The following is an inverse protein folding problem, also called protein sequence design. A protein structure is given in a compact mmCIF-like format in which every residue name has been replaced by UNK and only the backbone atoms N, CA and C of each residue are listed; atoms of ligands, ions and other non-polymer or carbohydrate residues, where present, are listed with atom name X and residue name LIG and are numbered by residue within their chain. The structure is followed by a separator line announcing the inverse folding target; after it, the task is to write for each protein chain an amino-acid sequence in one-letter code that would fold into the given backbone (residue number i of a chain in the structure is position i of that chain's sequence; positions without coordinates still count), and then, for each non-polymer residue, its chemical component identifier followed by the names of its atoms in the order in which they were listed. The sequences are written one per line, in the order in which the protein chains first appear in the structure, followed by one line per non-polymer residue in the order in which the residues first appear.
data_IF_014731286338
#
_entry.id   IF_014731286338
#
_cell.length_a   1.000
_cell.length_b   1.000
_cell.length_c   1.000
_cell.angle_alpha   90.00
_cell.angle_beta   90.00
_cell.angle_gamma   90.00
#
_symmetry.space_group_name_H-M   'P 1'
#
loop_
_entity.id
_entity.type
_entity.pdbx_description
1 polymer ?
#
# COMPACT_ATOMS: atom_id res chain seq x y z
N UNK A 1 36.13 23.84 -3.67
CA UNK A 1 36.46 24.27 -5.08
C UNK A 1 37.78 23.40 -5.87
N UNK A 2 37.87 22.97 -7.17
CA UNK A 2 38.38 22.33 -7.61
C UNK A 2 40.17 22.96 -8.05
N UNK A 3 41.36 22.28 -7.58
CA UNK A 3 42.47 22.85 -7.53
C UNK A 3 43.15 23.13 -8.99
N UNK A 4 43.21 23.96 -9.88
CA UNK A 4 43.75 23.58 -11.30
C UNK A 4 45.37 24.36 -11.42
N UNK A 5 45.97 22.97 -11.93
CA UNK A 5 47.41 23.35 -12.31
C UNK A 5 47.30 23.37 -13.83
N UNK A 6 48.40 24.79 -14.43
CA UNK A 6 48.87 25.32 -15.65
C UNK A 6 50.09 24.85 -15.88
N UNK A 7 50.87 24.71 -17.32
CA UNK A 7 51.70 23.44 -17.84
C UNK A 7 51.92 24.35 -19.55
N UNK A 8 52.87 24.05 -19.67
CA UNK A 8 53.07 24.73 -21.49
C UNK A 8 53.77 23.30 -21.53
N UNK A 9 53.48 22.57 -22.65
CA UNK A 9 54.53 22.15 -23.32
C UNK A 9 55.36 22.48 -24.95
N UNK A 10 56.19 22.28 -24.69
CA UNK A 10 57.09 22.77 -26.30
C UNK A 10 57.28 21.21 -26.91
N UNK A 11 57.05 21.12 -28.14
CA UNK A 11 57.30 20.02 -29.13
C UNK A 11 57.89 21.20 -30.48
N UNK A 12 58.27 19.91 -31.30
CA UNK A 12 59.17 19.71 -32.76
C UNK A 12 58.53 19.12 -33.33
N UNK A 13 57.61 19.35 -34.79
CA UNK A 13 57.02 18.45 -35.50
C UNK A 13 55.56 18.23 -35.55
N UNK A 14 54.97 17.60 -36.47
CA UNK A 14 53.40 17.52 -36.38
C UNK A 14 52.92 16.32 -35.82
N UNK A 15 53.94 15.03 -35.94
CA UNK A 15 53.71 13.84 -35.00
C UNK A 15 53.47 14.22 -33.89
N UNK A 16 54.15 14.65 -33.10
CA UNK A 16 54.16 15.22 -31.79
C UNK A 16 53.20 15.66 -31.04
N UNK A 17 52.84 16.76 -32.10
CA UNK A 17 51.78 17.43 -31.54
C UNK A 17 50.20 16.93 -31.70
N UNK A 18 50.34 15.73 -32.21
CA UNK A 18 48.94 15.13 -32.33
C UNK A 18 48.74 14.50 -31.33
N UNK A 19 49.85 13.97 -30.82
CA UNK A 19 50.27 12.64 -29.78
C UNK A 19 49.61 13.37 -28.90
N UNK A 20 50.27 14.95 -28.06
CA UNK A 20 50.57 15.78 -27.14
C UNK A 20 48.66 16.19 -26.79
N UNK A 21 48.45 16.48 -28.24
CA UNK A 21 46.66 16.57 -28.38
C UNK A 21 45.65 15.72 -27.71
N UNK A 22 46.10 14.66 -28.20
CA UNK A 22 45.00 13.19 -28.07
C UNK A 22 45.50 13.02 -26.26
N UNK A 23 46.66 13.18 -25.57
CA UNK A 23 46.68 12.53 -24.20
C UNK A 23 46.46 13.96 -23.58
N UNK A 24 46.32 15.59 -23.67
CA UNK A 24 45.80 16.40 -23.36
C UNK A 24 43.74 16.32 -23.37
N UNK A 25 43.38 16.16 -24.45
CA UNK A 25 41.81 15.66 -24.66
C UNK A 25 41.53 14.59 -23.86
N UNK A 26 42.57 13.29 -23.78
CA UNK A 26 42.12 11.97 -23.14
C UNK A 26 42.17 12.12 -21.63
N UNK A 27 42.43 13.34 -20.40
CA UNK A 27 43.09 13.72 -19.57
C UNK A 27 41.95 15.18 -19.26
N UNK A 28 41.24 15.08 -20.48
CA UNK A 28 40.13 16.68 -20.07
C UNK A 28 40.94 17.73 -20.08
N UNK A 29 41.74 18.40 -20.55
CA UNK A 29 42.79 19.38 -20.34
C UNK A 29 42.47 20.80 -21.53
N UNK A 30 42.23 21.35 -20.28
CA UNK A 30 41.50 22.30 -21.53
C UNK A 30 42.82 23.63 -22.17
N UNK A 31 42.22 23.45 -23.01
CA UNK A 31 43.97 23.95 -24.23
C UNK A 31 43.87 25.09 -24.52
N UNK A 32 44.62 26.42 -24.96
CA UNK A 32 44.24 27.42 -24.90
C UNK A 32 45.60 28.13 -26.42
N UNK A 33 45.11 28.48 -27.32
CA UNK A 33 45.78 28.92 -28.56
C UNK A 33 46.72 29.54 -28.00
N UNK A 34 48.48 29.49 -27.89
CA UNK A 34 49.08 30.36 -28.03
C UNK A 34 49.72 30.96 -29.08
N UNK A 35 49.49 32.45 -29.54
CA UNK A 35 50.43 32.82 -30.84
C UNK A 35 51.67 33.49 -30.62
N UNK A 36 52.51 33.05 -31.51
CA UNK A 36 54.40 33.48 -31.61
C UNK A 36 54.35 35.21 -31.33
N UNK A 37 53.61 35.86 -31.96
CA UNK A 37 53.25 37.11 -32.06
C UNK A 37 53.21 37.93 -30.78
N UNK A 38 53.75 38.63 -30.47
CA UNK A 38 53.56 39.29 -29.01
C UNK A 38 52.26 40.66 -29.22
N UNK A 39 52.07 41.14 -30.37
CA UNK A 39 51.47 42.22 -30.19
C UNK A 39 49.86 41.43 -30.13
N UNK A 40 49.57 40.20 -30.99
CA UNK A 40 48.45 39.77 -31.00
C UNK A 40 48.47 38.75 -29.41
N UNK A 41 48.97 38.54 -28.69
CA UNK A 41 49.53 37.91 -27.42
C UNK A 41 48.42 39.36 -26.64
N UNK A 42 49.06 40.62 -26.77
CA UNK A 42 48.24 41.57 -26.04
C UNK A 42 46.69 41.86 -26.26
N UNK A 43 46.62 41.62 -27.88
CA UNK A 43 45.30 41.94 -28.16
C UNK A 43 44.14 41.27 -27.57
N UNK A 44 44.49 39.77 -27.88
CA UNK A 44 43.64 38.76 -27.34
C UNK A 44 43.28 38.43 -25.57
N UNK A 45 44.25 39.10 -24.73
CA UNK A 45 44.56 39.24 -23.19
C UNK A 45 43.27 40.17 -23.26
N UNK A 46 43.09 41.12 -24.17
CA UNK A 46 42.57 42.75 -23.84
C UNK A 46 41.51 42.48 -24.22
N UNK A 47 40.86 41.81 -25.17
CA UNK A 47 39.71 40.98 -25.47
C UNK A 47 38.85 40.47 -24.32
N UNK A 48 39.38 39.10 -24.09
CA UNK A 48 39.36 38.29 -23.07
C UNK A 48 38.84 39.26 -21.73
N UNK A 49 39.69 39.94 -21.12
CA UNK A 49 39.61 41.02 -19.97
C UNK A 49 38.49 42.02 -20.22
N UNK A 50 37.94 42.40 -21.09
CA UNK A 50 36.70 42.97 -21.34
C UNK A 50 36.04 42.29 -21.79
N UNK A 51 35.82 41.14 -22.21
CA UNK A 51 34.59 40.42 -22.25
C UNK A 51 34.26 39.41 -20.82
N UNK A 52 35.23 39.37 -20.01
CA UNK A 52 35.01 38.57 -18.52
C UNK A 52 34.15 39.95 -18.03
N UNK A 53 34.87 41.38 -17.82
CA UNK A 53 34.73 42.39 -17.47
C UNK A 53 33.13 42.80 -17.96
N UNK A 54 33.04 42.63 -19.16
CA UNK A 54 32.01 42.92 -20.02
C UNK A 54 30.44 42.06 -19.02
N UNK A 55 29.93 42.90 -18.21
CA UNK A 55 28.75 42.63 -17.25
C UNK A 55 27.93 41.99 -17.81
N UNK A 56 27.64 41.77 -19.34
CA UNK A 56 26.29 41.09 -20.08
C UNK A 56 26.56 39.27 -19.82
N UNK A 57 27.59 39.08 -19.25
CA UNK A 57 28.20 37.92 -20.11
C UNK A 57 27.60 36.81 -17.61
N UNK A 58 28.22 38.18 -17.00
CA UNK A 58 27.90 37.97 -15.61
C UNK A 58 26.21 38.12 -15.41
N UNK A 59 26.01 38.94 -16.03
CA UNK A 59 24.32 39.49 -16.10
C UNK A 59 23.51 38.39 -16.79
N UNK A 60 23.41 37.53 -17.71
CA UNK A 60 23.06 36.64 -18.73
C UNK A 60 23.17 35.43 -17.37
N UNK A 61 24.17 35.33 -16.90
CA UNK A 61 24.56 34.04 -15.73
C UNK A 61 23.43 34.67 -14.45
N UNK A 62 23.46 35.83 -14.06
CA UNK A 62 22.78 36.47 -12.99
C UNK A 62 21.40 36.68 -13.81
N UNK A 63 20.68 36.25 -14.59
CA UNK A 63 19.24 36.73 -15.13
C UNK A 63 18.37 36.22 -14.11
N UNK A 64 18.05 37.16 -12.91
CA UNK A 64 17.29 36.92 -11.77
C UNK A 64 16.21 36.08 -11.35
N UNK A 65 15.59 35.98 -12.71
CA UNK A 65 14.32 36.00 -12.98
C UNK A 65 14.36 33.52 -12.48
N UNK A 66 15.43 33.21 -13.25
CA UNK A 66 15.26 31.87 -12.95
C UNK A 66 16.32 31.34 -11.56
N UNK A 67 16.92 31.75 -11.10
CA UNK A 67 17.30 31.65 -9.79
C UNK A 67 16.58 32.29 -8.72
N UNK A 68 15.95 33.39 -8.72
CA UNK A 68 14.97 33.89 -7.64
C UNK A 68 13.26 32.95 -7.73
N UNK A 69 13.06 32.10 -8.69
CA UNK A 69 11.92 31.62 -8.90
C UNK A 69 12.64 30.11 -8.56
N UNK A 70 13.74 29.81 -8.86
CA UNK A 70 14.21 28.62 -8.08
C UNK A 70 14.61 28.50 -7.15
N UNK A 71 14.86 29.52 -6.17
CA UNK A 71 15.28 29.40 -4.50
C UNK A 71 14.00 29.82 -3.80
N UNK A 72 12.97 30.66 -4.20
CA UNK A 72 11.43 30.64 -4.00
C UNK A 72 11.23 28.92 -3.84
N UNK A 73 10.49 28.58 -4.91
CA UNK A 73 10.13 27.34 -5.26
C UNK A 73 10.86 26.27 -4.58
N UNK A 74 12.39 26.20 -4.27
CA UNK A 74 13.56 25.56 -3.43
C UNK A 74 12.29 25.75 -1.76
N UNK A 75 12.54 26.97 -1.72
CA UNK A 75 12.25 27.22 -0.28
C UNK A 75 10.81 26.80 0.33
N UNK A 76 9.51 26.90 -1.10
CA UNK A 76 8.31 26.33 -0.45
C UNK A 76 7.92 24.78 -0.53
N UNK A 77 8.88 24.06 -1.57
CA UNK A 77 9.12 22.32 -1.95
C UNK A 77 10.03 22.17 -0.21
N UNK A 78 10.93 23.13 0.35
CA UNK A 78 11.52 22.79 1.91
C UNK A 78 10.60 22.67 2.77
N UNK A 79 9.64 23.73 2.57
CA UNK A 79 8.73 23.66 3.48
C UNK A 79 7.61 22.61 4.16
N UNK A 80 7.04 22.55 3.18
CA UNK A 80 6.14 21.74 2.63
C UNK A 80 6.65 19.91 2.19
N UNK A 81 7.57 19.63 1.77
CA UNK A 81 8.41 18.42 1.75
C UNK A 81 8.38 17.37 3.07
N UNK A 82 8.37 18.26 4.10
CA UNK A 82 8.32 17.10 5.55
C UNK A 82 6.95 16.59 5.50
N UNK A 83 5.74 17.60 5.25
CA UNK A 83 4.36 17.27 5.44
C UNK A 83 4.19 15.71 4.46
N UNK A 84 4.67 16.53 3.17
CA UNK A 84 4.74 15.53 1.76
C UNK A 84 5.23 13.94 2.01
N UNK A 85 6.45 13.95 2.57
CA UNK A 85 7.01 12.77 2.93
C UNK A 85 6.39 12.12 3.53
N UNK A 86 5.95 12.66 4.94
CA UNK A 86 5.14 11.99 5.68
C UNK A 86 3.32 10.90 5.33
N UNK A 87 2.76 12.16 4.77
CA UNK A 87 1.75 11.43 3.47
C UNK A 87 2.43 10.66 3.06
N UNK A 88 2.66 10.38 2.10
CA UNK A 88 3.41 9.69 0.91
C UNK A 88 4.08 8.38 2.50
N UNK A 89 4.85 8.26 2.94
CA UNK A 89 5.04 7.36 3.78
C UNK A 89 4.14 6.93 4.85
N UNK A 90 3.17 7.29 5.04
CA UNK A 90 1.76 6.76 5.78
C UNK A 90 1.03 6.19 4.66
N UNK A 91 0.61 6.12 3.56
CA UNK A 91 -0.36 5.71 2.27
C UNK A 91 0.80 4.90 1.79
N UNK A 92 2.02 4.90 1.90
CA UNK A 92 2.52 3.54 1.19
C UNK A 92 2.80 2.81 2.65
N UNK A 93 2.97 2.69 3.51
CA UNK A 93 2.22 1.91 4.47
C UNK A 93 1.04 0.86 4.84
N UNK A 94 0.27 2.21 4.16
CA UNK A 94 -1.54 1.50 4.20
C UNK A 94 -1.37 0.33 2.82
N UNK A 95 -1.04 0.94 1.80
CA UNK A 95 -0.73 0.00 0.70
C UNK A 95 -0.19 -1.21 1.05
N UNK A 96 0.80 -1.33 1.60
CA UNK A 96 2.07 -2.15 1.75
C UNK A 96 0.84 -3.23 2.67
N UNK A 97 0.58 -2.71 4.09
CA UNK A 97 -0.42 -3.35 4.80
C UNK A 97 -1.84 -4.40 4.38
N UNK A 98 -2.35 -3.78 3.10
CA UNK A 98 -3.49 -3.73 2.54
C UNK A 98 -2.64 -5.31 1.41
N UNK A 99 -1.60 -5.02 0.68
CA UNK A 99 -1.16 -6.00 0.43
C UNK A 99 -0.52 -7.22 0.71
N UNK A 100 -0.35 -7.26 2.09
CA UNK A 100 -0.12 -8.27 3.24
C UNK A 100 -1.14 -8.85 3.21
N UNK A 101 -2.32 -8.44 3.24
CA UNK A 101 -3.98 -9.11 3.25
C UNK A 101 -4.38 -9.44 1.88
N UNK A 102 -4.77 -11.02 2.35
CA UNK A 102 -5.22 -11.77 1.06
C UNK A 102 -6.61 -10.72 0.38
N UNK A 103 -6.29 -10.43 -0.81
CA UNK A 103 -7.73 -9.97 -1.40
C UNK A 103 -9.13 -10.34 -1.16
N UNK A 104 -8.98 -11.81 -0.98
CA UNK A 104 -10.48 -12.73 -0.64
C UNK A 104 -10.88 -12.45 0.51
N UNK A 105 -11.76 -11.49 1.26
CA UNK A 105 -12.91 -11.51 2.15
C UNK A 105 -12.42 -11.82 3.39
N UNK A 106 -11.49 -12.75 4.20
CA UNK A 106 -11.11 -12.71 5.46
C UNK A 106 -9.96 -12.27 5.85
N UNK A 107 -9.80 -10.89 6.88
CA UNK A 107 -8.53 -10.79 7.14
C UNK A 107 -8.64 -11.11 8.58
N UNK A 108 -7.44 -11.93 8.52
CA UNK A 108 -6.51 -12.70 9.61
C UNK A 108 -4.99 -11.93 10.55
N UNK A 109 -5.48 -11.45 11.72
CA UNK A 109 -4.63 -10.69 12.71
C UNK A 109 -4.61 -10.90 14.17
N UNK A 110 -3.43 -10.69 14.26
CA UNK A 110 -2.72 -10.68 15.72
C UNK A 110 -3.34 -9.74 16.35
N UNK A 111 -4.33 -9.97 17.41
CA UNK A 111 -4.78 -8.71 18.19
C UNK A 111 -4.50 -9.18 19.82
N UNK A 112 -4.21 -8.02 20.80
CA UNK A 112 -4.38 -8.43 22.24
C UNK A 112 -5.88 -8.67 22.56
N UNK A 113 -6.09 -9.61 23.09
CA UNK A 113 -7.46 -9.80 24.11
C UNK A 113 -8.14 -8.00 24.47
N UNK A 114 -7.15 -7.46 25.20
CA UNK A 114 -7.47 -6.85 25.91
C UNK A 114 -8.11 -4.86 24.68
N UNK A 115 -7.61 -5.04 23.42
CA UNK A 115 -7.46 -3.89 23.29
C UNK A 115 -8.49 -4.53 21.85
N UNK A 116 -9.38 -5.55 22.11
CA UNK A 116 -10.51 -5.70 21.06
C UNK A 116 -11.77 -4.57 21.33
N UNK A 117 -12.23 -4.11 22.43
CA UNK A 117 -12.99 -3.43 22.90
C UNK A 117 -12.71 -1.93 22.02
N UNK A 118 -11.24 -1.49 22.28
CA UNK A 118 -10.71 -0.05 21.46
C UNK A 118 -10.53 -0.46 19.89
N UNK A 119 -10.56 -1.64 19.57
CA UNK A 119 -10.26 -1.49 17.88
C UNK A 119 -12.18 -1.47 17.73
N UNK A 120 -12.94 -1.88 18.10
CA UNK A 120 -14.49 -2.66 17.65
C UNK A 120 -14.84 -1.10 17.67
N UNK A 121 -14.40 -0.29 18.60
CA UNK A 121 -14.78 1.11 18.90
C UNK A 121 -14.32 1.98 17.70
N UNK A 122 -13.44 2.06 17.09
CA UNK A 122 -12.49 2.52 16.09
C UNK A 122 -13.22 2.22 14.63
N UNK A 123 -13.37 0.56 15.03
CA UNK A 123 -13.97 0.17 13.51
C UNK A 123 -15.53 0.94 13.23
N UNK A 124 -16.31 0.92 14.74
CA UNK A 124 -17.69 1.53 14.47
C UNK A 124 -17.67 2.92 13.58
N UNK A 125 -16.30 3.69 14.83
CA UNK A 125 -16.30 4.84 14.23
C UNK A 125 -15.72 5.37 12.94
N UNK A 126 -14.86 4.71 12.44
CA UNK A 126 -15.05 5.00 10.94
C UNK A 126 -15.65 4.26 10.06
N UNK A 127 -16.74 3.23 10.18
CA UNK A 127 -18.26 2.99 9.58
C UNK A 127 -18.89 4.19 9.41
N UNK A 128 -19.06 4.85 10.46
CA UNK A 128 -19.87 6.08 10.77
C UNK A 128 -18.99 7.65 10.20
N UNK A 129 -18.42 7.17 10.13
CA UNK A 129 -17.62 8.39 9.78
C UNK A 129 -17.40 8.17 7.86
N UNK A 130 -17.51 7.40 7.48
CA UNK A 130 -17.63 7.29 6.17
C UNK A 130 -18.77 6.62 5.24
N UNK A 131 -20.05 6.71 6.46
CA UNK A 131 -21.35 6.95 6.22
C UNK A 131 -21.50 5.05 5.18
N UNK A 132 -20.71 3.92 5.54
CA UNK A 132 -20.88 2.80 5.12
C UNK A 132 -21.88 2.31 5.77
N UNK A 133 -22.86 1.72 4.80
CA UNK A 133 -24.07 0.74 4.98
C UNK A 133 -23.68 -0.76 5.73
N UNK A 134 -22.33 -0.80 5.60
CA UNK A 134 -22.65 -2.18 5.67
C UNK A 134 -21.02 -2.08 6.86
N UNK A 135 -21.34 -2.43 8.08
CA UNK A 135 -20.35 -2.33 9.48
C UNK A 135 -19.42 -3.27 9.38
N UNK A 136 -18.21 -3.15 10.08
CA UNK A 136 -17.22 -3.69 10.19
C UNK A 136 -17.59 -4.77 10.88
N UNK A 137 -17.15 -6.18 10.55
CA UNK A 137 -17.02 -7.31 11.41
C UNK A 137 -15.88 -7.66 11.73
N UNK A 138 -15.78 -7.65 13.23
CA UNK A 138 -14.78 -8.40 13.87
C UNK A 138 -15.13 -9.18 14.90
N UNK A 139 -14.55 -10.68 14.43
CA UNK A 139 -14.76 -11.94 15.21
C UNK A 139 -14.08 -13.06 15.44
N UNK A 140 -13.88 -12.50 17.24
CA UNK A 140 -13.17 -13.45 17.59
C UNK A 140 -13.39 -15.20 17.12
N UNK A 141 -12.49 -16.17 16.57
CA UNK A 141 -12.58 -17.62 16.06
C UNK A 141 -12.72 -18.34 17.57
N UNK A 142 -12.10 -17.67 18.84
CA UNK A 142 -12.12 -18.91 19.95
C UNK A 142 -12.93 -18.74 20.89
N UNK A 143 -14.00 -17.61 20.69
CA UNK A 143 -15.12 -17.29 21.45
C UNK A 143 -16.20 -17.94 20.47
N UNK A 144 -16.34 -18.09 19.23
CA UNK A 144 -17.35 -18.83 18.99
C UNK A 144 -18.56 -19.28 19.54
N UNK A 145 -19.67 -18.72 19.50
CA UNK A 145 -20.80 -19.61 20.38
C UNK A 145 -21.06 -20.64 20.40
N UNK A 146 -21.25 -21.47 21.01
CA UNK A 146 -21.41 -23.07 20.79
C UNK A 146 -23.00 -23.13 21.24
N UNK A 147 -23.87 -24.15 21.03
CA UNK A 147 -25.25 -24.73 21.00
C UNK A 147 -25.59 -25.96 21.28
N UNK A 148 -25.95 -26.45 21.59
CA UNK A 148 -26.26 -27.84 21.90
C UNK A 148 -26.60 -28.50 20.67
N UNK A 149 -26.29 -30.06 20.83
CA UNK A 149 -26.26 -30.63 19.57
C UNK A 149 -27.74 -30.81 19.73
N UNK A 150 -28.50 -30.92 18.42
CA UNK A 150 -29.93 -31.38 17.60
C UNK A 150 -30.30 -31.94 18.71
N UNK A 151 -31.56 -32.36 19.51
CA UNK A 151 -32.47 -33.36 19.93
C UNK A 151 -32.38 -34.64 19.56
N UNK A 152 -32.54 -34.76 18.08
CA UNK A 152 -32.80 -35.35 17.35
C UNK A 152 -31.41 -36.42 17.16
N UNK A 153 -30.07 -36.13 17.31
CA UNK A 153 -28.93 -36.49 16.95
C UNK A 153 -27.95 -36.59 17.96
N UNK A 154 -28.29 -36.01 19.14
CA UNK A 154 -27.87 -36.25 20.48
C UNK A 154 -26.19 -36.11 20.77
N UNK A 155 -25.38 -36.06 19.51
CA UNK A 155 -24.36 -35.50 19.49
C UNK A 155 -23.83 -34.78 18.42
N UNK A 156 -22.89 -33.79 17.94
CA UNK A 156 -22.20 -33.54 16.89
C UNK A 156 -21.85 -34.44 16.49
N UNK A 157 -22.15 -33.70 14.54
CA UNK A 157 -21.52 -35.00 13.32
C UNK A 157 -20.01 -34.98 12.93
N UNK A 158 -19.31 -34.27 13.35
CA UNK A 158 -17.96 -34.42 12.85
C UNK A 158 -17.24 -34.40 14.35
N UNK A 159 -17.53 -34.21 15.66
CA UNK A 159 -16.90 -34.31 16.78
C UNK A 159 -18.02 -34.28 18.04
N UNK A 160 -17.88 -35.13 19.17
CA UNK A 160 -18.41 -35.26 20.05
C UNK A 160 -18.55 -33.68 20.88
N UNK A 161 -19.86 -33.28 22.14
CA UNK A 161 -20.63 -32.29 22.26
C UNK A 161 -20.85 -31.46 21.22
N UNK A 162 -21.13 -30.42 21.97
CA UNK A 162 -21.60 -29.02 21.39
C UNK A 162 -21.33 -28.90 19.56
N UNK A 163 -21.82 -27.75 19.23
CA UNK A 163 -21.48 -27.54 17.70
C UNK A 163 -21.38 -25.88 17.62
N UNK A 164 -20.71 -25.06 16.61
CA UNK A 164 -20.72 -23.76 16.15
C UNK A 164 -21.63 -23.22 16.21
N UNK A 165 -22.52 -22.32 16.57
CA UNK A 165 -24.00 -21.36 16.47
C UNK A 165 -23.30 -21.01 14.91
N UNK A 166 -24.81 -21.40 14.31
CA UNK A 166 -24.67 -20.95 12.24
C UNK A 166 -24.71 -19.25 12.78
N UNK A 167 -24.09 -19.03 11.35
CA UNK A 167 -23.81 -17.65 10.86
C UNK A 167 -25.10 -16.77 10.93
N UNK A 168 -26.05 -17.21 10.47
CA UNK A 168 -27.67 -16.88 11.13
C UNK A 168 -28.09 -18.04 11.28
N UNK A 169 -28.56 -17.21 12.88
CA UNK A 169 -29.39 -18.50 13.82
C UNK A 169 -30.93 -17.80 13.99
N UNK A 170 -31.78 -18.76 14.00
CA UNK A 170 -32.98 -18.48 14.49
C UNK A 170 -33.64 -19.75 15.04
N UNK A 171 -34.53 -19.73 16.41
CA UNK A 171 -35.21 -20.48 16.76
C UNK A 171 -37.04 -20.08 17.20
N UNK A 172 -37.60 -20.26 16.74
CA UNK A 172 -39.33 -20.15 16.99
C UNK A 172 -39.23 -18.71 16.50
N UNK A 173 -38.66 -18.97 15.47
CA UNK A 173 -39.58 -17.32 14.49
C UNK A 173 -40.27 -17.84 13.59
N UNK A 174 -41.33 -16.56 13.07
CA UNK A 174 -41.90 -16.82 12.13
C UNK A 174 -42.24 -15.88 11.10
N UNK A 175 -42.21 -16.23 9.73
CA UNK A 175 -42.61 -15.51 8.57
C UNK A 175 -41.33 -14.41 7.93
N UNK A 176 -39.98 -15.35 8.48
CA UNK A 176 -38.74 -15.29 7.86
C UNK A 176 -38.58 -15.00 6.67
N UNK A 177 -38.08 -13.70 6.41
CA UNK A 177 -38.14 -13.32 4.52
C UNK A 177 -36.32 -12.96 5.05
N UNK A 178 -35.54 -14.16 3.94
CA UNK A 178 -34.08 -13.45 3.52
C UNK A 178 -34.06 -13.32 1.66
N UNK A 179 -33.88 -12.16 1.60
CA UNK A 179 -34.18 -11.86 -0.08
C UNK A 179 -32.63 -10.63 -0.26
N UNK A 180 -32.30 -10.17 -1.44
CA UNK A 180 -31.07 -9.65 -1.84
C UNK A 180 -30.59 -9.37 -2.76
N UNK A 181 -31.47 -9.36 -4.19
CA UNK A 181 -31.47 -9.10 -5.82
C UNK A 181 -29.94 -9.89 -5.75
N UNK A 182 -29.96 -11.17 -5.75
CA UNK A 182 -28.81 -11.91 -6.01
C UNK A 182 -27.84 -11.35 -5.56
N UNK A 183 -27.72 -10.58 -4.39
CA UNK A 183 -26.85 -10.42 -3.70
C UNK A 183 -26.16 -11.66 -2.58
N UNK A 184 -24.62 -11.25 -2.55
CA UNK A 184 -23.70 -12.64 -1.99
C UNK A 184 -23.45 -12.88 -0.83
N UNK A 185 -24.08 -13.91 0.05
CA UNK A 185 -23.68 -13.95 1.53
C UNK A 185 -22.56 -15.04 1.27
N UNK A 186 -21.28 -14.29 1.57
CA UNK A 186 -20.08 -15.44 1.85
C UNK A 186 -19.90 -16.06 3.35
N UNK A 187 -20.01 -17.49 3.25
CA UNK A 187 -20.26 -18.02 4.52
C UNK A 187 -18.76 -18.40 5.44
N UNK A 188 -17.39 -17.72 4.74
CA UNK A 188 -16.05 -17.54 4.99
C UNK A 188 -15.68 -18.99 5.62
N UNK A 189 -16.05 -19.77 5.04
CA UNK A 189 -15.91 -21.30 5.30
C UNK A 189 -14.48 -22.03 5.41
N UNK A 190 -13.39 -20.85 4.52
CA UNK A 190 -12.31 -21.30 4.18
C UNK A 190 -11.54 -21.71 5.81
N UNK A 191 -11.82 -20.59 6.77
CA UNK A 191 -11.21 -20.95 7.79
C UNK A 191 -11.32 -22.19 8.53
N UNK A 192 -12.94 -22.16 8.47
CA UNK A 192 -13.35 -23.51 9.47
C UNK A 192 -12.88 -24.73 8.70
N UNK A 193 -12.28 -24.91 7.43
CA UNK A 193 -12.17 -26.21 6.34
C UNK A 193 -10.91 -26.09 6.57
N UNK A 194 -9.95 -25.10 6.99
CA UNK A 194 -8.35 -25.22 7.42
C UNK A 194 -8.73 -26.20 8.72
N UNK A 195 -8.99 -24.91 9.86
CA UNK A 195 -9.13 -25.84 10.71
C UNK A 195 -9.76 -27.54 10.83
N UNK A 196 -10.84 -27.87 10.09
CA UNK A 196 -10.90 -29.04 10.18
C UNK A 196 -9.68 -30.05 9.33
N UNK A 197 -9.08 -29.55 8.17
CA UNK A 197 -8.01 -30.10 8.14
C UNK A 197 -7.05 -30.02 8.85
N UNK A 198 -6.36 -29.27 9.74
CA UNK A 198 -5.23 -29.24 10.34
C UNK A 198 -5.55 -30.19 11.77
N UNK A 199 -7.03 -30.58 11.49
CA UNK A 199 -7.67 -31.50 13.20
C UNK A 199 -7.49 -30.31 14.26
N UNK A 200 -7.83 -29.28 13.88
CA UNK A 200 -7.87 -28.13 14.89
C UNK A 200 -9.11 -27.93 15.90
N UNK A 201 -9.82 -28.24 15.37
CA UNK A 201 -11.29 -28.22 15.85
C UNK A 201 -11.61 -28.46 16.79
N UNK A 202 -12.24 -28.18 17.95
CA UNK A 202 -12.75 -28.76 19.10
C UNK A 202 -13.94 -29.22 19.44
N UNK A 203 -14.83 -28.73 18.13
CA UNK A 203 -16.38 -28.88 17.80
C UNK A 203 -16.75 -28.96 16.95
N UNK A 204 -18.16 -29.33 16.33
CA UNK A 204 -18.55 -29.75 14.78
C UNK A 204 -19.12 -28.11 14.21
N UNK A 205 -18.43 -27.66 13.03
CA UNK A 205 -18.50 -27.02 12.24
C UNK A 205 -19.80 -25.77 12.25
N UNK A 206 -19.71 -24.69 12.08
CA UNK A 206 -21.59 -24.10 11.86
C UNK A 206 -21.75 -24.64 10.51
N UNK A 207 -22.96 -24.04 10.31
CA UNK A 207 -23.81 -24.33 9.11
C UNK A 207 -23.95 -22.15 8.51
N UNK A 208 -23.99 -22.34 7.75
CA UNK A 208 -24.45 -21.24 7.35
C UNK A 208 -25.67 -20.45 7.79
N UNK A 209 -26.96 -21.21 7.43
CA UNK A 209 -27.94 -20.67 8.19
C UNK A 209 -28.69 -21.74 8.85
N UNK A 210 -29.58 -21.31 10.07
CA UNK A 210 -30.08 -22.13 10.55
C UNK A 210 -31.35 -21.55 11.34
N UNK A 211 -32.43 -22.29 10.66
CA UNK A 211 -34.14 -21.91 11.28
C UNK A 211 -34.13 -23.12 12.19
N UNK A 212 -34.67 -22.90 13.58
CA UNK A 212 -35.36 -24.51 13.92
C UNK A 212 -36.61 -23.64 14.85
N UNK A 213 -37.55 -24.86 15.00
CA UNK A 213 -38.71 -24.53 15.09
C UNK A 213 -39.22 -23.20 14.51
N UNK A 214 -38.92 -22.98 12.99
CA UNK A 214 -39.61 -21.52 12.34
C UNK A 214 -40.76 -22.32 11.48
N UNK A 215 -41.76 -21.71 11.70
CA UNK A 215 -42.64 -21.95 10.48
C UNK A 215 -42.80 -21.05 9.61
N UNK A 216 -42.82 -20.86 8.22
CA UNK A 216 -42.86 -19.98 6.92
C UNK A 216 -41.91 -19.24 6.90
N UNK A 217 -40.83 -19.86 6.40
CA UNK A 217 -39.54 -19.21 5.95
C UNK A 217 -39.19 -19.09 4.24
N UNK A 218 -39.09 -17.98 3.87
CA UNK A 218 -38.81 -17.55 2.59
C UNK A 218 -37.32 -17.01 2.46
N UNK A 219 -36.65 -17.71 1.64
CA UNK A 219 -35.32 -17.68 1.38
C UNK A 219 -35.23 -17.19 -0.29
N UNK A 220 -34.95 -16.28 -0.82
CA UNK A 220 -35.08 -16.40 -2.08
C UNK A 220 -33.85 -15.23 -2.79
N UNK A 221 -33.47 -15.11 -4.05
CA UNK A 221 -33.12 -13.92 -4.58
C UNK A 221 -31.71 -13.74 -3.78
N UNK A 222 -30.78 -14.75 -3.34
CA UNK A 222 -29.68 -14.19 -2.88
C UNK A 222 -28.47 -15.64 -2.66
N UNK A 223 -27.79 -16.00 -3.52
CA UNK A 223 -25.94 -16.29 -3.78
C UNK A 223 -25.43 -16.99 -2.49
N UNK A 224 -24.95 -18.15 -2.17
CA UNK A 224 -24.40 -18.23 -1.24
C UNK A 224 -23.03 -18.72 -1.17
N UNK A 225 -22.03 -18.59 -0.96
CA UNK A 225 -20.55 -18.78 -1.58
C UNK A 225 -20.12 -19.06 0.13
N UNK A 226 -18.22 -20.03 -0.02
CA UNK A 226 -17.62 -20.34 0.77
C UNK A 226 -18.02 -20.61 1.95
N UNK A 227 -18.95 -21.74 1.84
CA UNK A 227 -19.55 -22.46 2.99
C UNK A 227 -18.98 -23.47 4.29
N UNK A 228 -19.12 -22.88 5.89
CA UNK A 228 -18.16 -23.55 6.80
C UNK A 228 -18.31 -24.78 6.47
N UNK A 229 -19.89 -25.23 6.63
CA UNK A 229 -20.32 -26.56 6.46
C UNK A 229 -21.03 -27.28 5.74
N UNK A 230 -22.67 -26.59 5.57
CA UNK A 230 -23.60 -26.91 4.86
C UNK A 230 -24.24 -25.46 4.67
N UNK A 231 -24.99 -24.94 3.52
CA UNK A 231 -25.66 -23.62 3.03
C UNK A 231 -26.90 -23.64 3.96
N UNK A 232 -27.85 -24.23 3.94
CA UNK A 232 -29.25 -24.01 4.34
C UNK A 232 -29.90 -25.18 5.19
N UNK A 233 -29.79 -25.36 6.55
CA UNK A 233 -30.50 -26.16 7.14
C UNK A 233 -32.13 -25.85 8.58
N UNK A 234 -32.88 -26.00 7.45
CA UNK A 234 -34.02 -25.47 8.06
C UNK A 234 -34.39 -26.75 9.18
N UNK A 235 -34.60 -26.89 10.65
CA UNK A 235 -34.82 -27.76 11.29
C UNK A 235 -36.15 -27.85 12.59
N UNK A 236 -37.17 -28.77 12.30
CA UNK A 236 -38.67 -28.35 12.78
C UNK A 236 -38.96 -27.63 11.96
N UNK A 237 -38.92 -26.67 11.41
CA UNK A 237 -39.89 -25.59 10.44
C UNK A 237 -40.14 -26.28 9.71
N UNK A 238 -41.82 -26.47 9.22
CA UNK A 238 -42.63 -26.58 8.62
C UNK A 238 -42.78 -25.29 7.90
#
# INVERSE_FOLDING_TARGET
MVEKNVFVVFYSGERAKNKILKICDSFGANRYPFRDDIGKQYQMITELISLSDNCGIRKAFRTKDHYRYGTNLLQTIGYEFELWNLLVKKEKSIYHTLNMLSIDVTREGWCSEFATDQIQDVLNRATFDSSSQVGAIFQDTEHWPLIAPLPSYGRGREHPGGRYMSFIHGDRLHDVIITGENGTIDGQGGVWWNMWRQQTLKFTRPNLIKLMNSPNNIISDVIFKNLPLWNIHPVYSR
#
